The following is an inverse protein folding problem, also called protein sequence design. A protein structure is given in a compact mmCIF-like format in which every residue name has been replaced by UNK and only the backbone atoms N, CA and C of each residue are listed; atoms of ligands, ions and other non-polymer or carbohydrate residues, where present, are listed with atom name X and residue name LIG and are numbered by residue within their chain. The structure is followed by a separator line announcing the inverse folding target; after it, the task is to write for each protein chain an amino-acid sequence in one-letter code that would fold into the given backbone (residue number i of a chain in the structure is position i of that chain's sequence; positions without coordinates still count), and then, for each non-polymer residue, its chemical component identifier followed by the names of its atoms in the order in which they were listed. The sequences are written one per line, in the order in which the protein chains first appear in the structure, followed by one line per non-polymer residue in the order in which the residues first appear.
data_IF_924166480465
#
_entry.id   IF_924166480465
#
_cell.length_a   1.000
_cell.length_b   1.000
_cell.length_c   1.000
_cell.angle_alpha   90.00
_cell.angle_beta   90.00
_cell.angle_gamma   90.00
#
_symmetry.space_group_name_H-M   'P 1'
#
loop_
_entity.id
_entity.type
_entity.pdbx_description
1 polymer ?
#
# COMPACT_ATOMS: atom_id res chain seq x y z
N UNK A 1 -9.79 5.63 3.29
CA UNK A 1 -9.00 4.32 3.71
C UNK A 1 -7.67 4.35 3.93
N UNK A 2 -7.45 4.64 2.82
CA UNK A 2 -5.72 5.21 2.31
C UNK A 2 -5.47 6.59 3.80
N UNK A 3 -6.57 7.54 4.12
CA UNK A 3 -6.35 8.68 5.23
C UNK A 3 -6.16 8.02 6.91
N UNK A 4 -6.81 6.96 6.76
CA UNK A 4 -7.04 6.58 7.90
C UNK A 4 -5.67 5.48 7.65
N UNK A 5 -5.03 4.52 6.84
CA UNK A 5 -3.76 4.17 7.41
C UNK A 5 -2.59 5.14 7.52
N UNK A 6 -2.76 5.97 6.67
CA UNK A 6 -1.74 7.28 6.33
C UNK A 6 -1.59 7.50 8.21
N UNK A 7 -2.81 8.19 8.99
CA UNK A 7 -3.00 8.59 10.14
C UNK A 7 -2.48 7.32 11.12
N UNK A 8 -2.39 6.07 10.91
CA UNK A 8 -2.07 5.03 11.62
C UNK A 8 -0.90 4.77 11.55
N UNK A 9 0.13 5.43 10.78
CA UNK A 9 1.62 5.02 10.32
C UNK A 9 2.29 6.06 11.19
N UNK A 10 1.59 7.54 10.79
CA UNK A 10 1.86 8.38 11.75
C UNK A 10 1.82 8.21 13.01
N UNK A 11 0.56 7.44 13.60
CA UNK A 11 0.41 7.39 15.01
C UNK A 11 1.60 6.58 15.34
N UNK A 12 1.87 5.77 14.74
CA UNK A 12 3.12 4.34 15.07
C UNK A 12 4.55 5.34 14.77
N UNK A 13 4.51 6.06 14.56
CA UNK A 13 5.82 6.90 14.45
C UNK A 13 6.69 6.77 12.60
N UNK A 14 5.88 6.41 11.53
CA UNK A 14 6.53 6.39 10.44
C UNK A 14 6.26 7.99 9.81
N UNK A 15 6.96 8.52 9.08
CA UNK A 15 6.92 9.37 8.30
C UNK A 15 6.33 8.95 6.64
N UNK A 16 5.17 9.69 6.61
CA UNK A 16 5.01 9.52 4.87
C UNK A 16 4.67 10.65 4.53
N UNK A 17 5.05 10.51 3.25
CA UNK A 17 5.99 10.97 2.56
C UNK A 17 4.51 11.53 1.02
N UNK A 18 4.81 12.52 0.78
CA UNK A 18 3.55 13.10 -0.37
C UNK A 18 4.00 12.18 -1.60
N UNK A 19 3.01 11.25 -1.58
CA UNK A 19 2.43 10.59 -3.04
C UNK A 19 3.53 10.98 -4.38
N UNK A 20 4.58 10.21 -4.49
CA UNK A 20 4.84 10.26 -6.10
C UNK A 20 4.75 8.74 -6.88
N UNK A 21 4.35 9.05 -7.97
CA UNK A 21 3.86 7.98 -8.88
C UNK A 21 2.81 7.42 -8.21
N UNK A 22 2.78 5.86 -8.58
CA UNK A 22 1.56 5.11 -9.25
C UNK A 22 1.07 4.13 -7.45
N UNK A 23 1.95 4.56 -6.43
CA UNK A 23 1.74 4.21 -4.82
C UNK A 23 0.38 4.92 -3.87
N UNK A 24 0.02 4.87 -3.26
CA UNK A 24 -1.41 5.10 -2.58
C UNK A 24 -0.65 5.89 -1.43
N UNK A 25 0.59 5.03 -0.76
CA UNK A 25 1.06 5.77 0.33
C UNK A 25 2.71 4.89 -0.01
N UNK A 26 3.29 6.16 0.57
CA UNK A 26 4.90 5.77 1.00
C UNK A 26 5.46 6.12 2.44
N UNK A 27 5.67 5.35 3.19
CA UNK A 27 6.57 5.95 4.47
C UNK A 27 7.82 4.99 5.35
N UNK A 28 8.17 5.75 5.74
CA UNK A 28 9.61 5.35 6.40
C UNK A 28 10.10 5.54 7.68
N UNK A 29 10.12 4.95 8.03
CA UNK A 29 11.14 4.57 9.86
C UNK A 29 12.15 3.68 10.28
N UNK A 30 13.07 4.18 10.93
CA UNK A 30 14.11 2.99 11.54
C UNK A 30 14.83 2.53 9.86
N UNK A 31 15.49 3.34 8.94
CA UNK A 31 15.69 2.80 7.75
C UNK A 31 15.41 1.69 7.16
N UNK A 32 13.64 1.10 7.40
CA UNK A 32 12.80 0.69 6.65
C UNK A 32 12.02 1.95 5.54
N UNK A 33 11.97 0.92 4.46
CA UNK A 33 10.54 1.78 3.54
C UNK A 33 9.54 0.76 2.88
N UNK A 34 8.49 1.31 3.20
CA UNK A 34 6.89 1.15 2.75
C UNK A 34 6.66 1.53 1.75
N UNK A 35 6.71 0.83 0.51
CA UNK A 35 5.56 0.68 -0.88
C UNK A 35 4.31 0.44 -0.25
N UNK A 36 2.94 1.01 -0.65
CA UNK A 36 1.65 0.76 -0.14
C UNK A 36 0.71 0.84 -1.24
N UNK A 37 0.06 -0.12 -1.52
CA UNK A 37 -1.84 0.38 -2.27
C UNK A 37 -2.66 -0.10 -1.73
N UNK A 38 -3.25 0.86 -1.37
CA UNK A 38 -4.93 0.60 -0.85
C UNK A 38 -6.00 0.35 -1.19
N UNK A 39 -6.70 -0.88 -1.26
CA UNK A 39 -7.53 -1.27 -2.45
C UNK A 39 -9.15 -1.03 -1.22
N UNK A 40 -10.54 -0.49 -1.73
CA UNK A 40 -11.09 0.13 -1.06
C UNK A 40 -12.00 -1.54 -1.51
N UNK A 41 -13.37 -0.84 -1.76
CA UNK A 41 -15.02 -2.13 -1.63
C UNK A 41 -14.96 -1.84 -3.19
N UNK A 42 -14.62 -3.24 -3.61
CA UNK A 42 -15.26 -3.38 -5.22
C UNK A 42 -16.29 -4.54 -5.38
N UNK A 43 -16.54 -4.83 -7.06
CA UNK A 43 -17.73 -5.03 -7.42
C UNK A 43 -17.26 -6.68 -7.91
N UNK A 44 -15.76 -6.65 -7.64
CA UNK A 44 -15.49 -8.28 -8.35
C UNK A 44 -14.04 -8.43 -7.68
N UNK A 45 -14.36 -8.76 -6.26
CA UNK A 45 -13.57 -8.68 -5.63
C UNK A 45 -11.61 -10.02 -5.81
N UNK A 46 -12.45 -10.59 -6.61
CA UNK A 46 -11.30 -12.27 -7.39
C UNK A 46 -10.36 -11.19 -8.23
N UNK A 47 -11.18 -10.58 -9.13
CA UNK A 47 -10.31 -10.19 -10.14
C UNK A 47 -9.12 -8.87 -9.75
N UNK A 48 -9.59 -8.11 -8.84
CA UNK A 48 -8.66 -6.66 -8.14
C UNK A 48 -7.88 -7.71 -7.79
N UNK A 49 -7.38 -8.63 -6.52
CA UNK A 49 -7.40 -9.63 -5.94
C UNK A 49 -5.58 -9.39 -7.16
N UNK A 50 -6.11 -10.14 -8.09
CA UNK A 50 -5.21 -10.58 -9.01
C UNK A 50 -4.61 -9.54 -9.92
N UNK A 51 -4.85 -8.40 -9.76
CA UNK A 51 -5.06 -7.19 -10.55
C UNK A 51 -4.06 -6.81 -9.92
N UNK A 52 -4.01 -6.51 -8.79
CA UNK A 52 -3.59 -5.72 -7.43
C UNK A 52 -1.64 -6.54 -6.99
N UNK A 53 -1.91 -7.78 -7.35
CA UNK A 53 -0.63 -8.85 -7.07
C UNK A 53 0.26 -8.33 -8.46
N UNK A 54 -0.45 -8.63 -9.51
CA UNK A 54 0.53 -8.05 -10.99
C UNK A 54 1.13 -6.80 -10.68
N UNK A 55 0.35 -5.56 -10.56
CA UNK A 55 0.86 -4.22 -9.56
C UNK A 55 1.78 -4.50 -9.06
N UNK A 56 1.55 -4.96 -8.01
CA UNK A 56 2.90 -5.40 -6.77
C UNK A 56 4.61 -6.03 -7.71
N UNK A 57 3.94 -6.82 -7.97
CA UNK A 57 4.91 -7.99 -8.95
C UNK A 57 5.67 -7.01 -9.93
N UNK A 58 5.27 -6.03 -10.79
CA UNK A 58 5.28 -5.56 -11.83
C UNK A 58 6.65 -4.28 -10.98
N UNK A 59 6.02 -3.58 -9.91
CA UNK A 59 6.29 -2.54 -9.54
C UNK A 59 7.85 -2.60 -8.60
N UNK A 60 7.74 -4.23 -7.99
CA UNK A 60 8.85 -4.28 -7.25
C UNK A 60 10.57 -4.67 -8.25
N UNK A 61 10.31 -4.42 -9.33
CA UNK A 61 11.92 -4.44 -10.38
C UNK A 61 11.96 -2.94 -10.82
N UNK A 62 10.84 -1.46 -10.05
CA UNK A 62 11.20 -0.39 -10.71
C UNK A 62 12.38 -0.16 -9.18
N UNK A 63 12.26 -0.83 -7.82
CA UNK A 63 12.43 -0.48 -6.54
C UNK A 63 13.91 -0.99 -6.68
N UNK A 64 14.83 0.11 -6.94
CA UNK A 64 16.68 -0.20 -6.38
C UNK A 64 16.92 -0.56 -5.09
N UNK A 65 16.20 -0.27 -4.03
CA UNK A 65 16.14 -0.34 -2.58
C UNK A 65 15.78 -1.93 -2.64
N UNK A 66 16.81 -2.57 -2.30
CA UNK A 66 16.42 -4.45 -2.10
C UNK A 66 16.29 -4.57 -0.32
N UNK A 67 16.23 -3.78 0.54
CA UNK A 67 15.62 -3.73 1.51
C UNK A 67 14.42 -3.14 1.98
N UNK A 68 13.51 -2.73 0.74
CA UNK A 68 12.04 -1.82 0.48
C UNK A 68 11.09 -3.72 0.51
N UNK A 69 9.86 -3.56 1.44
CA UNK A 69 9.08 -4.03 2.18
C UNK A 69 8.00 -3.61 1.45
N UNK A 70 7.18 -4.49 0.36
CA UNK A 70 6.08 -4.54 -0.81
C UNK A 70 4.59 -4.86 0.42
N UNK A 71 3.87 -4.14 0.36
CA UNK A 71 2.47 -5.26 0.93
C UNK A 71 1.29 -4.23 0.52
N UNK A 72 0.33 -4.69 0.91
CA UNK A 72 -1.02 -4.47 0.41
C UNK A 72 -2.11 -3.98 1.88
N UNK A 73 -2.58 -2.80 1.62
CA UNK A 73 -3.15 -2.62 2.53
C UNK A 73 -4.78 -2.75 2.33
N UNK A 74 -5.64 -3.79 2.69
CA UNK A 74 -6.94 -4.22 2.99
C UNK A 74 -7.71 -3.94 4.51
N UNK A 75 -9.09 -3.86 3.54
CA UNK A 75 -9.98 -3.30 4.89
C UNK A 75 -10.32 -4.79 5.43
N UNK A 76 -10.60 -4.15 6.93
CA UNK A 76 -10.52 -5.52 7.93
C UNK A 76 -12.03 -6.12 7.61
N UNK A 77 -12.76 -5.43 7.20
CA UNK A 77 -14.18 -5.92 6.79
C UNK A 77 -14.59 -5.87 5.24
N UNK A 78 -15.46 -6.80 4.77
CA UNK A 78 -15.45 -6.64 3.55
C UNK A 78 -17.46 -6.14 3.42
N UNK A 79 -17.59 -4.94 3.87
CA UNK A 79 -18.68 -4.31 3.87
C UNK A 79 -19.42 -4.58 2.68
N UNK A 80 -20.14 -5.42 2.61
CA UNK A 80 -21.21 -5.38 1.01
C UNK A 80 -21.86 -4.12 0.83
N UNK A 81 -21.90 -3.47 0.25
CA UNK A 81 -22.98 -2.46 -0.17
C UNK A 81 -24.78 -3.14 0.18
#
# INVERSE_FOLDING_TARGET
MVRAFEAWLESEGWAVEVVRDHWDVIASKDGETLYREAKGTTSQPGLDIHTASGQIICRQGEVEDRTARHGRVIRNEATSL
#
